data_IF_964564512820
#
_entry.id   IF_964564512820
#
_cell.length_a   1.000
_cell.length_b   1.000
_cell.length_c   1.000
_cell.angle_alpha   90.00
_cell.angle_beta   90.00
_cell.angle_gamma   90.00
#
_symmetry.space_group_name_H-M   'P 1'
#
loop_
_entity.id
_entity.type
_entity.pdbx_description
1 polymer ?
#
# COMPACT_ATOMS: atom_id res chain seq x y z
N UNK A 1 -39.04 -22.07 42.33
CA UNK A 1 -39.98 -21.36 43.32
C UNK A 1 -39.84 -19.91 43.10
N UNK A 2 -40.62 -19.06 43.01
CA UNK A 2 -40.49 -17.66 42.61
C UNK A 2 -40.77 -16.87 43.36
N UNK A 3 -39.93 -16.10 43.66
CA UNK A 3 -39.19 -14.45 44.70
C UNK A 3 -38.36 -13.89 44.86
N UNK A 4 -39.09 -12.28 44.63
CA UNK A 4 -40.03 -11.68 44.72
C UNK A 4 -40.20 -9.93 43.96
N UNK A 5 -40.96 -9.68 42.92
CA UNK A 5 -40.90 -8.11 42.68
C UNK A 5 -41.18 -7.61 43.98
N UNK A 6 -41.28 -5.96 43.98
CA UNK A 6 -41.05 -4.89 44.66
C UNK A 6 -40.22 -3.93 45.40
N UNK A 7 -39.69 -2.85 45.62
CA UNK A 7 -40.11 -1.71 44.89
C UNK A 7 -39.34 -0.75 45.06
N UNK A 8 -38.06 0.37 45.19
CA UNK A 8 -37.99 1.72 45.45
C UNK A 8 -37.57 2.03 44.15
N UNK A 9 -38.43 3.24 43.28
CA UNK A 9 -38.60 4.19 42.97
C UNK A 9 -37.62 5.11 43.53
N UNK A 10 -36.63 5.70 42.92
CA UNK A 10 -36.11 7.22 43.33
C UNK A 10 -35.53 7.02 41.82
N UNK A 11 -36.18 8.28 41.34
CA UNK A 11 -35.92 9.33 40.75
C UNK A 11 -35.32 10.05 40.29
N UNK A 12 -33.96 10.59 40.48
CA UNK A 12 -33.17 11.90 40.20
C UNK A 12 -32.81 12.24 39.33
N UNK A 13 -33.37 13.45 38.34
CA UNK A 13 -33.20 14.07 37.30
C UNK A 13 -31.91 14.82 37.70
N UNK A 14 -30.91 14.95 37.21
CA UNK A 14 -29.67 16.11 37.23
C UNK A 14 -29.52 15.92 36.15
N UNK A 15 -29.85 17.27 35.11
CA UNK A 15 -29.42 17.95 34.02
C UNK A 15 -28.03 18.32 34.11
N UNK A 16 -26.61 17.69 33.39
CA UNK A 16 -25.86 18.18 33.64
C UNK A 16 -25.91 17.97 32.12
N UNK A 17 -25.89 19.00 31.20
CA UNK A 17 -25.91 19.59 29.65
C UNK A 17 -24.25 19.10 29.91
N UNK A 18 -23.34 18.14 29.58
CA UNK A 18 -21.95 18.00 29.06
C UNK A 18 -22.33 18.31 27.39
N UNK A 19 -22.51 19.66 26.89
CA UNK A 19 -22.89 20.28 25.52
C UNK A 19 -21.07 19.27 24.82
N UNK A 20 -21.29 18.89 24.33
CA UNK A 20 -20.51 17.65 23.46
C UNK A 20 -19.17 18.81 23.10
N UNK A 21 -17.75 18.58 23.24
CA UNK A 21 -16.58 18.73 22.21
C UNK A 21 -16.63 17.63 21.48
N UNK A 22 -17.16 17.27 20.89
CA UNK A 22 -16.65 16.48 19.93
C UNK A 22 -15.68 17.36 19.04
N UNK A 23 -14.43 17.54 19.85
CA UNK A 23 -13.59 18.01 18.69
C UNK A 23 -13.78 17.18 17.14
N UNK A 24 -14.33 17.25 16.35
CA UNK A 24 -14.10 16.73 15.28
C UNK A 24 -12.69 17.42 14.88
N UNK A 25 -11.72 17.18 15.66
CA UNK A 25 -10.46 16.92 14.54
C UNK A 25 -10.71 16.33 12.77
N UNK A 26 -10.96 17.32 12.32
CA UNK A 26 -10.51 16.89 10.90
C UNK A 26 -9.57 15.98 11.02
N UNK A 27 -9.27 14.51 10.92
CA UNK A 27 -8.23 13.88 10.92
C UNK A 27 -7.99 13.80 9.25
N UNK A 28 -7.39 14.17 8.73
CA UNK A 28 -7.06 14.85 7.40
C UNK A 28 -6.57 13.06 7.33
N UNK A 29 -7.40 12.86 6.26
CA UNK A 29 -6.91 10.80 5.97
C UNK A 29 -5.62 11.25 4.93
N UNK A 30 -4.77 10.30 5.23
CA UNK A 30 -3.44 10.14 4.51
C UNK A 30 -4.20 9.18 3.16
N UNK A 31 -3.60 10.03 2.35
CA UNK A 31 -3.99 9.34 0.65
C UNK A 31 -2.90 8.90 0.03
N UNK A 32 -2.72 8.29 -0.84
CA UNK A 32 -1.72 8.15 -2.14
C UNK A 32 -1.70 9.42 -2.69
N UNK A 33 -0.56 9.42 -2.99
CA UNK A 33 -0.29 11.22 -4.34
C UNK A 33 0.79 10.94 -5.01
N UNK A 34 1.60 9.63 -4.96
CA UNK A 34 2.73 9.29 -6.15
C UNK A 34 2.86 7.83 -5.65
N UNK A 35 3.58 7.24 -6.41
CA UNK A 35 4.22 6.29 -6.18
C UNK A 35 5.45 6.08 -7.05
N UNK A 36 6.87 5.54 -6.60
CA UNK A 36 8.04 5.53 -7.09
C UNK A 36 8.65 4.18 -6.92
N UNK A 37 9.22 3.48 -8.14
CA UNK A 37 9.74 2.28 -7.85
C UNK A 37 11.53 2.48 -8.16
N UNK A 38 12.43 1.59 -7.50
CA UNK A 38 13.37 1.20 -7.77
C UNK A 38 13.98 -0.21 -7.47
N UNK A 39 15.47 -0.28 -8.17
CA UNK A 39 15.92 -1.89 -7.82
C UNK A 39 16.67 -1.95 -6.95
N UNK A 40 16.00 -3.20 -6.12
CA UNK A 40 16.58 -3.23 -4.55
C UNK A 40 18.09 -3.62 -4.86
N UNK A 41 18.75 -3.08 -3.40
CA UNK A 41 19.98 -3.29 -3.28
C UNK A 41 20.70 -4.30 -3.46
N UNK A 42 21.86 -4.19 -4.68
CA UNK A 42 22.42 -5.83 -5.34
C UNK A 42 21.31 -6.29 -6.08
N UNK A 43 20.19 -6.28 -6.49
CA UNK A 43 19.95 -7.01 -7.26
C UNK A 43 20.59 -6.84 -8.86
N UNK A 44 21.01 -8.16 -9.66
CA UNK A 44 20.89 -8.40 -10.72
C UNK A 44 20.28 -8.98 -11.47
N UNK A 45 19.96 -8.83 -13.16
CA UNK A 45 19.07 -9.65 -13.52
C UNK A 45 19.76 -9.78 -14.81
N UNK A 46 19.81 -11.60 -15.35
CA UNK A 46 20.51 -11.72 -15.97
C UNK A 46 19.68 -12.58 -17.27
N UNK A 47 20.05 -12.88 -18.36
CA UNK A 47 19.22 -13.68 -19.47
C UNK A 47 18.48 -15.06 -19.16
N UNK A 48 17.95 -15.67 -19.01
CA UNK A 48 17.38 -16.78 -18.42
C UNK A 48 16.89 -16.64 -16.78
N UNK A 49 16.98 -15.40 -16.41
CA UNK A 49 16.47 -15.49 -14.70
C UNK A 49 15.06 -15.71 -15.16
N UNK A 50 14.56 -15.88 -13.91
CA UNK A 50 12.82 -15.92 -13.70
C UNK A 50 12.26 -14.06 -13.45
N UNK A 51 11.41 -13.92 -13.63
CA UNK A 51 11.33 -12.75 -13.06
C UNK A 51 10.73 -12.77 -11.77
N UNK A 52 11.52 -12.12 -10.73
CA UNK A 52 11.24 -11.95 -9.36
C UNK A 52 10.90 -10.37 -9.18
N UNK A 53 9.53 -10.29 -8.22
CA UNK A 53 9.11 -9.31 -7.98
C UNK A 53 9.60 -8.54 -6.52
N UNK A 54 10.26 -9.69 -6.17
CA UNK A 54 11.19 -8.76 -4.53
C UNK A 54 11.91 -7.92 -4.91
N UNK A 55 13.01 -8.59 -6.02
CA UNK A 55 13.76 -7.32 -6.49
C UNK A 55 13.38 -5.88 -6.91
N UNK A 56 12.51 -5.46 -6.54
CA UNK A 56 12.30 -4.33 -6.75
C UNK A 56 11.32 -3.64 -5.52
N UNK A 57 11.75 -2.35 -5.43
CA UNK A 57 11.25 -1.44 -4.39
C UNK A 57 10.13 -0.56 -4.32
N UNK A 58 8.96 -0.53 -4.00
CA UNK A 58 7.85 0.25 -4.53
C UNK A 58 7.81 1.01 -3.24
N UNK A 59 7.65 2.73 -3.65
CA UNK A 59 7.94 3.60 -2.67
C UNK A 59 6.11 4.48 -2.19
N UNK A 60 5.51 4.42 -1.65
CA UNK A 60 4.12 5.60 -1.99
C UNK A 60 4.30 6.42 -1.22
N UNK A 61 4.24 7.85 -1.58
CA UNK A 61 3.74 9.55 -1.15
C UNK A 61 2.94 9.22 -0.65
N UNK A 62 2.82 10.00 0.34
CA UNK A 62 1.33 10.35 0.76
C UNK A 62 1.29 11.87 0.77
N UNK A 63 -0.31 12.32 1.34
CA UNK A 63 -0.73 14.15 1.14
C UNK A 63 0.00 14.60 2.10
N UNK A 64 0.91 14.22 3.26
CA UNK A 64 1.54 14.75 4.31
C UNK A 64 3.35 14.55 3.81
N UNK A 65 3.77 14.45 2.31
CA UNK A 65 4.41 14.59 1.87
C UNK A 65 5.42 13.25 2.29
N UNK A 66 4.77 12.19 3.56
CA UNK A 66 5.71 10.90 3.95
C UNK A 66 6.17 10.37 3.25
N UNK A 67 7.06 9.54 2.66
CA UNK A 67 7.18 8.05 1.92
C UNK A 67 7.05 7.05 3.02
N UNK A 68 6.82 6.20 2.63
CA UNK A 68 6.53 4.75 2.56
C UNK A 68 6.52 3.45 1.91
N UNK A 69 7.27 2.46 1.79
CA UNK A 69 7.57 1.67 1.29
C UNK A 69 6.08 1.15 1.38
N UNK A 70 5.71 0.15 -0.47
CA UNK A 70 4.26 -0.28 -0.20
C UNK A 70 5.10 -2.16 -0.05
N UNK A 71 4.70 -2.92 1.45
CA UNK A 71 5.27 -3.68 1.55
C UNK A 71 3.94 -5.04 0.78
N UNK A 72 2.83 -4.34 0.55
CA UNK A 72 1.99 -6.03 0.17
C UNK A 72 1.85 -5.59 -1.43
N UNK A 73 2.53 -6.53 -1.47
CA UNK A 73 3.08 -7.15 -3.19
C UNK A 73 1.08 -7.87 -3.50
N UNK A 74 0.68 -7.79 -2.89
CA UNK A 74 -1.00 -8.55 -3.75
C UNK A 74 -1.60 -6.88 -4.22
N UNK A 75 -1.22 -6.11 -3.59
CA UNK A 75 -1.81 -4.82 -4.03
C UNK A 75 -0.79 -4.03 -5.12
N UNK A 76 0.00 -4.87 -5.77
CA UNK A 76 1.15 -4.13 -6.86
C UNK A 76 0.69 -4.89 -7.98
N UNK A 77 0.31 -4.49 -9.09
CA UNK A 77 0.57 -4.86 -10.60
C UNK A 77 1.28 -4.25 -11.05
N UNK A 78 2.02 -5.52 -11.85
CA UNK A 78 3.47 -5.38 -12.75
C UNK A 78 2.89 -5.60 -14.29
N UNK A 79 2.98 -4.64 -15.30
CA UNK A 79 2.92 -4.78 -16.62
C UNK A 79 4.19 -5.46 -17.17
N UNK A 80 4.37 -6.74 -17.16
CA UNK A 80 5.74 -7.19 -17.83
C UNK A 80 6.01 -6.77 -18.87
N UNK A 81 4.85 -6.43 -20.22
CA UNK A 81 5.10 -6.38 -21.61
C UNK A 81 6.26 -5.90 -21.96
N UNK A 82 7.29 -5.36 -21.10
CA UNK A 82 8.45 -4.56 -21.58
C UNK A 82 9.72 -5.23 -21.53
N UNK A 83 9.63 -6.80 -20.78
CA UNK A 83 10.57 -7.22 -19.70
C UNK A 83 11.56 -8.52 -21.00
N UNK A 84 10.53 -8.50 -22.07
CA UNK A 84 10.89 -9.29 -23.04
C UNK A 84 11.18 -10.97 -22.53
N UNK A 85 9.93 -11.61 -21.52
CA UNK A 85 10.05 -12.65 -21.28
C UNK A 85 9.58 -14.09 -22.23
N UNK A 86 10.17 -15.41 -22.01
CA UNK A 86 9.81 -16.09 -22.56
C UNK A 86 9.97 -17.42 -21.63
N UNK A 87 8.41 -17.91 -21.59
CA UNK A 87 8.26 -19.01 -20.14
C UNK A 87 8.45 -18.38 -19.05
N UNK A 88 8.35 -17.02 -18.87
CA UNK A 88 8.05 -16.58 -17.89
C UNK A 88 9.37 -15.58 -17.30
N UNK A 89 11.11 -16.09 -18.39
CA UNK A 89 12.50 -15.90 -17.91
C UNK A 89 12.79 -15.01 -18.99
N UNK A 90 13.49 -13.83 -18.40
CA UNK A 90 14.00 -12.47 -19.64
C UNK A 90 15.18 -13.62 -20.22
N UNK A 91 15.08 -13.13 -21.96
CA UNK A 91 15.09 -13.99 -22.80
C UNK A 91 16.36 -12.85 -23.85
N UNK A 92 16.62 -11.80 -23.78
CA UNK A 92 17.35 -10.94 -24.05
C UNK A 92 17.89 -10.20 -23.20
N UNK A 93 19.60 -9.44 -23.05
CA UNK A 93 20.21 -8.54 -22.72
C UNK A 93 19.69 -7.43 -23.03
N UNK A 94 19.95 -6.21 -22.37
CA UNK A 94 19.35 -4.82 -23.25
C UNK A 94 18.46 -3.97 -21.57
N UNK A 95 18.27 -2.73 -21.99
CA UNK A 95 17.46 -1.86 -21.29
C UNK A 95 15.85 -2.13 -21.03
N UNK A 96 15.38 -2.85 -20.26
CA UNK A 96 13.96 -2.66 -19.90
C UNK A 96 13.14 -2.07 -19.58
N UNK A 97 12.06 -1.84 -19.35
CA UNK A 97 10.95 -0.70 -18.68
C UNK A 97 10.27 -2.07 -18.28
N UNK A 98 9.70 -1.84 -16.62
CA UNK A 98 9.08 -2.67 -16.09
C UNK A 98 7.76 -1.28 -15.69
N UNK A 99 6.16 -1.49 -15.89
CA UNK A 99 5.21 -0.32 -15.22
C UNK A 99 4.58 -1.15 -14.16
N UNK A 100 4.41 -0.51 -12.94
CA UNK A 100 3.96 -1.01 -11.91
C UNK A 100 2.80 -0.32 -11.42
N UNK A 101 1.96 -0.37 -11.20
CA UNK A 101 0.61 0.32 -10.49
C UNK A 101 0.61 -0.37 -9.04
N UNK A 102 -0.18 0.57 -8.71
CA UNK A 102 -0.45 0.76 -6.57
C UNK A 102 -1.44 1.34 -7.34
N UNK A 103 -3.29 0.75 -6.43
CA UNK A 103 -4.51 1.73 -6.91
C UNK A 103 -4.21 2.08 -7.66
N UNK A 104 -4.88 3.29 -8.07
CA UNK A 104 -4.92 4.71 -9.50
C UNK A 104 -3.77 4.80 -9.84
N UNK A 105 -2.41 5.00 -9.51
CA UNK A 105 -1.17 5.41 -9.35
C UNK A 105 -0.33 4.71 -10.03
N UNK A 106 1.07 5.37 -11.29
CA UNK A 106 1.36 3.88 -12.04
C UNK A 106 2.83 4.88 -12.13
N UNK A 107 4.01 3.87 -12.28
CA UNK A 107 5.11 4.26 -12.63
C UNK A 107 6.06 3.56 -13.30
N UNK A 108 7.06 3.90 -13.99
CA UNK A 108 8.28 3.31 -15.32
C UNK A 108 9.45 2.97 -14.20
N UNK A 109 10.04 1.96 -14.35
CA UNK A 109 11.10 1.41 -13.56
C UNK A 109 11.92 0.80 -15.04
N UNK A 110 13.20 1.76 -15.29
CA UNK A 110 14.22 1.25 -16.63
C UNK A 110 15.69 0.71 -15.73
N UNK A 111 15.67 -0.78 -15.95
CA UNK A 111 16.89 -1.46 -15.40
C UNK A 111 17.22 -2.28 -16.72
N UNK A 112 18.85 -2.93 -16.48
CA UNK A 112 19.30 -3.56 -17.27
C UNK A 112 19.37 -5.13 -17.14
N UNK A 113 19.15 -5.79 -18.35
CA UNK A 113 19.35 -7.37 -17.93
C UNK A 113 20.59 -7.60 -18.75
N UNK A 114 21.70 -8.06 -18.10
CA UNK A 114 23.00 -8.58 -18.41
C UNK A 114 22.74 -9.89 -19.24
N UNK A 115 23.84 -10.24 -19.72
CA UNK A 115 23.67 -11.55 -21.11
C UNK A 115 24.37 -12.60 -20.34
#
# INVERSE_FOLDING_TARGET
MKKALLTVLVLVLTLTMGVALVACADQEELHVTAITAEVAEGATFKVGDAFDAELFVVKATLSDDSVKEVTTTAALAYDKSGLSLVDGKYSKAGEVTLKISFSDFTTELKFEVEA
#
